data_IF_249739066793
#
_entry.id   IF_249739066793
#
_cell.length_a   1.000
_cell.length_b   1.000
_cell.length_c   1.000
_cell.angle_alpha   90.00
_cell.angle_beta   90.00
_cell.angle_gamma   90.00
#
_symmetry.space_group_name_H-M   'P 1'
#
loop_
_entity.id
_entity.type
_entity.pdbx_description
1 polymer ?
#
# COMPACT_ATOMS: atom_id res chain seq x y z
N UNK A 1 -5.37 -1.34 -5.43
CA UNK A 1 -6.16 -0.84 -6.68
C UNK A 1 -6.85 -1.75 -7.59
N UNK A 2 -8.11 -2.08 -8.49
CA UNK A 2 -8.27 -3.84 -9.06
C UNK A 2 -8.98 -2.44 -10.38
N UNK A 3 -8.40 -3.36 -11.83
CA UNK A 3 -8.98 -2.34 -12.99
C UNK A 3 -9.54 -4.04 -13.74
N UNK A 4 -10.49 -4.25 -14.36
CA UNK A 4 -11.40 -5.68 -14.68
C UNK A 4 -11.55 -5.32 -16.08
N UNK A 5 -11.42 -5.74 -17.10
CA UNK A 5 -12.05 -5.73 -18.35
C UNK A 5 -12.98 -6.99 -18.33
N UNK A 6 -14.31 -6.12 -17.81
CA UNK A 6 -16.27 -6.08 -17.69
C UNK A 6 -16.20 -6.47 -18.76
N UNK A 7 -16.45 -5.28 -19.98
CA UNK A 7 -16.81 -5.54 -21.47
C UNK A 7 -16.22 -6.57 -22.26
N UNK A 8 -14.58 -6.77 -22.68
CA UNK A 8 -14.53 -8.02 -23.73
C UNK A 8 -13.64 -8.93 -22.80
N UNK A 9 -14.62 -10.31 -23.63
CA UNK A 9 -13.19 -11.20 -22.94
C UNK A 9 -12.27 -11.44 -23.17
N UNK A 10 -10.78 -11.70 -22.55
CA UNK A 10 -9.24 -12.03 -23.34
C UNK A 10 -9.03 -12.31 -24.22
N UNK A 11 -9.92 -13.19 -25.16
CA UNK A 11 -10.22 -13.72 -26.55
C UNK A 11 -10.50 -12.70 -27.47
N UNK A 12 -10.50 -11.25 -27.38
CA UNK A 12 -11.21 -9.97 -27.66
C UNK A 12 -9.97 -9.19 -27.26
N UNK A 13 -9.68 -9.07 -26.01
CA UNK A 13 -8.92 -8.20 -25.58
C UNK A 13 -8.34 -8.48 -24.72
N UNK A 14 -7.17 -8.22 -24.56
CA UNK A 14 -6.22 -8.35 -23.31
C UNK A 14 -5.38 -7.30 -22.72
N UNK A 15 -5.76 -7.28 -21.37
CA UNK A 15 -5.21 -6.29 -20.84
C UNK A 15 -3.57 -6.73 -19.94
N UNK A 16 -2.71 -5.97 -19.85
CA UNK A 16 -1.48 -6.28 -19.74
C UNK A 16 -0.42 -5.10 -19.04
N UNK A 17 0.37 -5.25 -18.02
CA UNK A 17 1.07 -4.20 -17.93
C UNK A 17 2.36 -4.15 -18.46
N UNK A 18 2.58 -2.33 -18.92
CA UNK A 18 3.90 -2.42 -19.65
C UNK A 18 5.19 -1.92 -18.74
N UNK A 19 5.85 -3.03 -18.91
CA UNK A 19 6.77 -3.37 -18.03
C UNK A 19 7.96 -1.86 -18.45
N UNK A 20 7.84 -1.08 -19.46
CA UNK A 20 8.73 -0.17 -19.94
C UNK A 20 8.28 1.13 -19.05
N UNK A 21 7.30 1.47 -19.20
CA UNK A 21 6.26 2.46 -18.38
C UNK A 21 6.44 2.71 -17.12
N UNK A 22 6.03 0.87 -15.93
CA UNK A 22 6.32 0.66 -14.33
C UNK A 22 7.58 1.09 -14.10
N UNK A 23 8.53 0.61 -14.91
CA UNK A 23 10.11 1.11 -14.56
C UNK A 23 10.69 2.61 -14.24
N UNK A 24 9.86 3.02 -14.78
CA UNK A 24 9.87 4.52 -15.22
C UNK A 24 8.78 5.14 -14.43
N UNK A 25 7.98 4.79 -14.16
CA UNK A 25 7.07 5.51 -12.68
C UNK A 25 7.43 4.93 -11.45
N UNK A 26 8.09 3.84 -11.49
CA UNK A 26 8.98 3.65 -10.08
C UNK A 26 9.75 4.34 -9.58
N UNK A 27 10.75 4.42 -10.49
CA UNK A 27 11.95 5.64 -10.77
C UNK A 27 11.51 7.06 -10.06
N UNK A 28 10.84 7.48 -11.07
CA UNK A 28 10.28 9.07 -11.01
C UNK A 28 9.33 9.01 -9.91
N UNK A 29 8.38 8.29 -9.11
CA UNK A 29 7.82 8.34 -8.11
C UNK A 29 8.65 8.75 -6.75
N UNK A 30 8.44 9.92 -5.99
CA UNK A 30 9.40 10.35 -5.17
C UNK A 30 8.33 10.67 -4.19
N UNK A 31 7.20 9.93 -3.92
CA UNK A 31 6.09 10.06 -2.93
C UNK A 31 6.59 8.63 -2.26
N UNK A 32 7.49 9.06 -1.27
CA UNK A 32 7.93 7.89 -0.35
C UNK A 32 6.98 7.83 1.24
N UNK A 33 6.64 9.02 1.04
CA UNK A 33 5.62 8.94 2.36
C UNK A 33 4.55 9.85 2.66
N UNK A 34 3.07 9.02 2.84
CA UNK A 34 1.27 9.69 3.00
C UNK A 34 1.03 9.84 4.50
N UNK A 35 1.56 10.69 4.94
CA UNK A 35 0.96 11.03 6.75
C UNK A 35 2.29 10.26 7.18
N UNK A 36 1.76 8.96 8.54
CA UNK A 36 2.38 8.93 9.01
C UNK A 36 2.90 6.91 8.09
N UNK A 37 2.36 6.67 7.14
CA UNK A 37 2.42 5.95 6.03
C UNK A 37 3.68 5.78 5.06
N UNK A 38 4.68 5.21 5.48
CA UNK A 38 6.03 4.80 4.67
C UNK A 38 5.82 3.76 3.31
N UNK A 39 5.78 4.22 2.06
CA UNK A 39 5.47 3.19 1.09
C UNK A 39 6.97 2.48 1.26
N UNK A 40 6.88 1.28 1.07
CA UNK A 40 7.67 0.01 1.44
C UNK A 40 8.10 -0.19 0.04
N UNK A 41 6.76 -0.54 -0.58
CA UNK A 41 6.95 -1.44 -2.31
C UNK A 41 5.64 -1.53 -2.66
N UNK A 42 5.70 -1.50 -3.97
CA UNK A 42 4.12 -1.72 -5.13
C UNK A 42 4.50 -2.89 -5.89
N UNK A 43 3.62 -3.99 -5.75
CA UNK A 43 3.23 -5.19 -6.43
C UNK A 43 2.17 -5.32 -7.64
N UNK A 44 2.46 -5.10 -8.81
CA UNK A 44 2.11 -5.51 -10.01
C UNK A 44 1.28 -6.70 -10.70
N UNK A 45 0.22 -6.76 -10.48
CA UNK A 45 -0.40 -8.56 -10.26
C UNK A 45 -1.25 -8.36 -11.55
N UNK A 46 -1.07 -9.61 -12.55
CA UNK A 46 -1.82 -9.61 -14.10
C UNK A 46 -2.41 -11.48 -13.46
N UNK A 47 -3.86 -11.55 -12.94
CA UNK A 47 -4.99 -12.37 -13.43
C UNK A 47 -5.78 -12.67 -13.96
N UNK A 48 -6.10 -13.69 -14.26
CA UNK A 48 -7.15 -14.13 -15.01
C UNK A 48 -8.36 -14.74 -14.10
N UNK A 49 -10.05 -13.98 -14.44
CA UNK A 49 -11.08 -14.16 -13.61
C UNK A 49 -12.04 -15.04 -14.73
N UNK A 50 -11.74 -16.23 -14.41
CA UNK A 50 -12.94 -17.06 -14.74
C UNK A 50 -14.28 -17.18 -14.75
N UNK A 51 -15.31 -16.41 -15.44
CA UNK A 51 -16.74 -16.90 -15.22
C UNK A 51 -17.67 -17.53 -16.30
N UNK A 52 -18.71 -17.37 -15.98
CA UNK A 52 -20.09 -18.27 -16.81
C UNK A 52 -19.83 -17.44 -18.45
N UNK A 53 -19.54 -16.53 -18.66
CA UNK A 53 -19.79 -15.83 -19.64
C UNK A 53 -17.79 -15.70 -20.27
N UNK A 54 -17.07 -16.40 -20.09
CA UNK A 54 -15.51 -15.98 -20.18
C UNK A 54 -14.28 -16.11 -19.45
N UNK A 55 -13.12 -16.05 -20.17
CA UNK A 55 -12.31 -15.58 -19.42
C UNK A 55 -11.67 -13.98 -19.03
N UNK A 56 -11.63 -13.51 -17.97
CA UNK A 56 -11.44 -12.05 -18.13
C UNK A 56 -10.05 -11.61 -17.48
N UNK A 57 -9.53 -10.92 -17.88
CA UNK A 57 -7.74 -10.25 -17.51
C UNK A 57 -8.47 -9.05 -16.03
N UNK A 58 -7.60 -9.44 -15.38
CA UNK A 58 -7.60 -8.26 -14.19
C UNK A 58 -6.54 -8.16 -13.66
N UNK A 59 -5.85 -6.43 -13.61
CA UNK A 59 -5.02 -5.89 -13.05
C UNK A 59 -5.03 -5.47 -11.65
N UNK A 60 -3.91 -5.77 -10.84
CA UNK A 60 -4.28 -5.35 -9.49
C UNK A 60 -2.91 -4.45 -8.68
N UNK A 61 -2.93 -3.52 -8.35
CA UNK A 61 -1.80 -2.81 -7.89
C UNK A 61 -1.91 -2.88 -6.24
N UNK A 62 -1.29 -3.54 -5.51
CA UNK A 62 -0.90 -3.69 -4.15
C UNK A 62 -0.18 -2.72 -3.60
N UNK A 63 -0.09 -2.07 -2.74
CA UNK A 63 0.81 -0.86 -2.19
C UNK A 63 0.92 -1.60 -0.61
N UNK A 64 2.40 -1.44 -0.44
CA UNK A 64 3.11 -2.22 1.35
C UNK A 64 3.44 -1.07 1.75
N UNK A 65 2.51 -0.61 2.70
CA UNK A 65 2.95 0.86 3.75
C UNK A 65 3.69 0.23 4.76
N UNK A 66 4.42 0.51 5.60
CA UNK A 66 4.93 0.79 7.10
C UNK A 66 4.40 1.95 7.88
N UNK A 67 3.87 1.72 8.99
CA UNK A 67 3.38 2.65 9.69
C UNK A 67 4.62 3.91 10.43
N UNK A 68 5.32 4.99 10.39
CA UNK A 68 5.90 5.56 10.98
C UNK A 68 5.74 5.86 12.50
N UNK A 69 7.05 5.11 13.22
CA UNK A 69 6.56 5.09 14.62
C UNK A 69 7.04 6.37 15.45
N UNK A 70 7.38 7.75 14.66
CA UNK A 70 8.32 8.59 15.64
C UNK A 70 6.86 9.61 16.04
N UNK A 71 5.75 9.56 15.39
CA UNK A 71 4.67 10.38 15.87
C UNK A 71 3.88 9.54 17.01
N UNK A 72 3.81 8.30 17.26
CA UNK A 72 3.04 7.35 18.35
C UNK A 72 4.08 7.71 19.27
N UNK A 73 5.24 7.54 19.34
CA UNK A 73 5.98 7.31 20.30
C UNK A 73 6.36 9.50 21.17
N UNK A 74 6.30 9.81 20.18
CA UNK A 74 6.04 11.33 20.97
C UNK A 74 4.91 11.49 21.58
N UNK A 75 4.01 11.42 20.78
CA UNK A 75 2.03 11.85 21.22
C UNK A 75 1.75 10.78 22.27
N UNK A 76 2.14 9.55 22.48
CA UNK A 76 1.83 8.28 23.25
C UNK A 76 2.87 7.95 24.36
N UNK A 77 3.63 7.81 24.01
CA UNK A 77 4.36 6.92 24.98
C UNK A 77 5.51 7.89 25.81
N UNK A 78 6.23 9.49 25.24
CA UNK A 78 6.90 9.93 26.23
C UNK A 78 5.63 10.63 27.12
N UNK A 79 4.64 11.29 27.22
CA UNK A 79 4.04 11.53 28.07
C UNK A 79 3.46 10.30 29.49
N UNK A 80 3.29 9.03 28.85
CA UNK A 80 2.77 7.87 29.52
C UNK A 80 3.80 7.61 30.64
N UNK A 81 5.27 7.97 30.20
CA UNK A 81 6.57 7.74 30.61
C UNK A 81 6.62 8.63 32.05
N UNK A 82 6.66 9.93 31.41
CA UNK A 82 6.49 11.15 32.06
C UNK A 82 5.69 10.82 33.60
N UNK A 83 4.52 10.42 32.82
CA UNK A 83 3.43 10.57 34.36
C UNK A 83 3.96 9.44 35.23
N UNK A 84 4.07 7.90 34.31
CA UNK A 84 4.78 7.20 35.50
C UNK A 84 5.96 7.06 36.27
N UNK A 85 7.08 8.52 35.36
CA UNK A 85 8.56 8.56 36.87
C UNK A 85 7.44 9.56 37.53
N UNK A 86 6.69 10.41 37.83
CA UNK A 86 6.04 11.78 37.90
C UNK A 86 5.13 10.91 39.16
N UNK A 87 4.50 10.31 38.60
CA UNK A 87 3.56 9.25 40.02
C UNK A 87 4.35 8.33 41.24
N UNK A 88 5.69 7.98 40.71
CA UNK A 88 6.67 6.96 41.33
C UNK A 88 7.58 8.27 42.10
N UNK A 89 7.62 9.01 42.00
CA UNK A 89 8.07 10.43 43.15
C UNK A 89 7.12 11.21 43.93
N UNK A 90 6.14 11.13 43.83
CA UNK A 90 4.92 11.50 44.57
C UNK A 90 4.79 10.67 45.31
N UNK A 91 4.61 9.42 45.68
CA UNK A 91 4.15 8.62 46.65
C UNK A 91 5.93 8.30 47.52
N UNK A 92 6.62 8.72 47.50
CA UNK A 92 7.90 8.76 48.59
C UNK A 92 7.63 10.45 49.22
#
# INVERSE_FOLDING_TARGET
MVWRNEANSRDRQQIKWDQNTLRSALEENNVKEVGDLILLDMDFIHSELFRQNGVFDELTVVFHFRRGHHKVLFLFFVPSVLFMIISIKVED
#
